data_IF_017894725346
#
_entry.id   IF_017894725346
#
_cell.length_a   1.000
_cell.length_b   1.000
_cell.length_c   1.000
_cell.angle_alpha   90.00
_cell.angle_beta   90.00
_cell.angle_gamma   90.00
#
_symmetry.space_group_name_H-M   'P 1'
#
loop_
_entity.id
_entity.type
_entity.pdbx_description
1 polymer ?
#
# COMPACT_ATOMS: atom_id res chain seq x y z
N UNK A 1 6.13 24.83 55.66
CA UNK A 1 7.37 24.17 54.33
C UNK A 1 5.99 23.01 54.37
N UNK A 2 5.53 23.03 53.25
CA UNK A 2 4.43 21.31 52.81
C UNK A 2 4.55 20.89 52.15
N UNK A 3 5.52 19.95 52.11
CA UNK A 3 6.00 18.84 50.85
C UNK A 3 4.75 18.10 50.56
N UNK A 4 3.95 18.77 49.21
CA UNK A 4 3.12 17.76 48.54
C UNK A 4 3.97 16.96 47.71
N UNK A 5 3.65 15.77 48.04
CA UNK A 5 4.39 14.29 46.65
C UNK A 5 2.74 14.13 46.11
N UNK A 6 2.70 14.63 44.80
CA UNK A 6 2.35 14.13 44.22
C UNK A 6 3.26 13.33 43.00
N UNK A 7 3.13 11.83 42.96
CA UNK A 7 3.46 10.65 42.29
C UNK A 7 3.52 9.91 42.65
N UNK A 8 3.05 8.57 42.36
CA UNK A 8 2.88 7.93 41.16
C UNK A 8 1.48 7.29 40.84
N UNK A 9 0.30 8.09 40.19
CA UNK A 9 -0.66 7.83 39.66
C UNK A 9 -0.38 7.72 37.85
N UNK A 10 1.18 8.33 37.63
CA UNK A 10 1.19 7.54 35.85
C UNK A 10 1.85 6.65 36.30
N UNK A 11 2.32 5.77 36.51
CA UNK A 11 3.10 4.26 36.48
C UNK A 11 1.85 3.59 36.00
N UNK A 12 1.20 3.40 36.54
CA UNK A 12 -0.58 2.61 36.36
C UNK A 12 -1.08 2.73 34.85
N UNK A 13 -0.97 3.99 34.41
CA UNK A 13 -1.86 4.27 32.74
C UNK A 13 -1.02 3.39 31.50
N UNK A 14 0.92 3.31 32.06
CA UNK A 14 1.47 2.29 30.89
C UNK A 14 1.80 1.05 30.57
N UNK A 15 1.07 0.47 31.68
CA UNK A 15 1.00 -1.23 31.85
C UNK A 15 0.07 -1.77 31.39
N UNK A 16 -1.05 -1.26 30.64
CA UNK A 16 -2.43 -1.43 29.98
C UNK A 16 -2.09 -1.75 28.55
N UNK A 17 -1.11 -1.50 27.62
CA UNK A 17 -0.72 -1.22 26.19
C UNK A 17 0.20 -2.54 25.55
N UNK A 18 0.72 -3.34 26.26
CA UNK A 18 1.46 -3.98 26.01
C UNK A 18 1.23 -5.58 26.11
N UNK A 19 0.33 -6.21 25.62
CA UNK A 19 0.12 -7.74 25.20
C UNK A 19 -0.96 -7.78 24.48
N UNK A 20 -0.84 -7.44 23.12
CA UNK A 20 -2.10 -8.02 21.93
C UNK A 20 -0.69 -8.57 21.08
N UNK A 21 -0.11 -9.72 21.48
CA UNK A 21 0.56 -11.07 20.75
C UNK A 21 -0.69 -11.80 19.94
N UNK A 22 -1.24 -11.33 18.58
CA UNK A 22 -1.75 -12.21 18.06
C UNK A 22 -1.22 -13.86 17.99
N UNK A 23 -1.20 -14.78 18.33
CA UNK A 23 -0.85 -16.23 18.04
C UNK A 23 -0.50 -16.14 16.48
N UNK A 24 0.80 -16.19 16.15
CA UNK A 24 0.67 -15.69 14.59
C UNK A 24 0.83 -17.72 14.47
N UNK A 25 -0.91 -17.71 13.43
CA UNK A 25 -1.21 -19.06 13.48
C UNK A 25 -0.25 -19.65 12.19
N UNK A 26 0.07 -20.91 12.30
CA UNK A 26 1.89 -21.85 12.21
C UNK A 26 0.75 -22.00 10.86
N UNK A 27 1.50 -21.78 9.59
CA UNK A 27 1.29 -22.22 8.51
C UNK A 27 2.14 -23.49 7.69
N UNK A 28 1.46 -24.52 7.77
CA UNK A 28 1.50 -25.97 7.30
C UNK A 28 0.69 -26.13 6.59
N UNK A 29 1.34 -27.69 5.61
CA UNK A 29 0.79 -28.25 4.52
C UNK A 29 -0.21 -28.69 4.86
N UNK A 30 -0.94 -29.21 6.14
CA UNK A 30 -2.29 -29.69 6.70
C UNK A 30 -3.43 -28.26 6.37
N UNK A 31 -2.36 -26.98 7.13
CA UNK A 31 -3.10 -25.95 7.44
C UNK A 31 -3.66 -25.32 5.69
N UNK A 32 -3.00 -25.09 4.98
CA UNK A 32 -3.09 -25.08 3.28
C UNK A 32 -4.25 -26.14 3.01
N UNK A 33 -3.99 -27.31 2.89
CA UNK A 33 -5.44 -28.14 2.51
C UNK A 33 -6.07 -27.81 3.28
N UNK A 34 -6.67 -27.54 4.29
CA UNK A 34 -7.41 -26.68 5.02
C UNK A 34 -8.31 -25.78 4.60
N UNK A 35 -7.54 -24.48 3.62
CA UNK A 35 -8.06 -23.71 3.45
C UNK A 35 -8.74 -23.58 2.27
N UNK A 36 -8.28 -24.95 1.60
CA UNK A 36 -9.21 -25.42 0.14
C UNK A 36 -10.57 -25.90 0.18
N UNK A 37 -10.94 -26.50 1.12
CA UNK A 37 -12.36 -26.93 1.55
C UNK A 37 -12.65 -26.60 3.04
N UNK A 38 -12.49 -25.41 3.50
CA UNK A 38 -13.23 -24.97 4.75
C UNK A 38 -13.79 -23.40 3.82
N UNK A 39 -14.72 -23.40 3.55
CA UNK A 39 -15.80 -22.52 3.46
C UNK A 39 -16.24 -21.09 4.28
N UNK A 40 -15.87 -21.43 5.90
CA UNK A 40 -15.71 -20.30 6.92
C UNK A 40 -14.57 -19.29 6.75
N UNK A 41 -13.39 -20.38 5.66
CA UNK A 41 -12.61 -18.96 5.36
C UNK A 41 -12.47 -18.42 3.96
N UNK A 42 -13.64 -18.33 3.57
CA UNK A 42 -13.57 -17.86 2.08
C UNK A 42 -13.72 -16.44 2.38
N UNK A 43 -13.23 -15.17 1.50
CA UNK A 43 -13.56 -14.17 0.99
C UNK A 43 -15.14 -13.81 1.34
N UNK A 44 -15.31 -12.66 2.34
CA UNK A 44 -16.33 -12.27 2.98
C UNK A 44 -16.66 -11.17 2.02
N UNK A 45 -17.79 -11.36 1.05
CA UNK A 45 -18.05 -10.28 -0.22
C UNK A 45 -18.59 -8.70 0.71
N UNK A 46 -17.21 -8.37 0.64
CA UNK A 46 -17.71 -6.87 1.40
C UNK A 46 -18.27 -5.58 0.30
N UNK A 47 -19.06 -4.85 0.89
CA UNK A 47 -19.93 -3.83 -0.01
C UNK A 47 -18.81 -2.60 -0.66
N UNK A 48 -17.84 -3.05 -0.59
CA UNK A 48 -16.38 -2.51 -1.39
C UNK A 48 -16.37 -2.85 -2.98
N UNK A 49 -15.63 -1.63 -3.74
CA UNK A 49 -15.51 -2.36 -4.71
C UNK A 49 -13.90 -1.90 -5.30
N UNK A 50 -13.71 -3.39 -5.76
CA UNK A 50 -11.99 -2.96 -6.51
C UNK A 50 -11.78 -2.61 -7.56
N UNK A 51 -10.80 -1.40 -7.62
CA UNK A 51 -10.66 -0.99 -9.20
C UNK A 51 -9.25 -0.75 -9.35
N UNK A 52 -9.00 -0.80 -10.79
CA UNK A 52 -7.48 -0.53 -10.96
C UNK A 52 -6.92 0.62 -11.95
N UNK A 53 -6.22 1.17 -11.60
CA UNK A 53 -5.54 1.58 -12.70
C UNK A 53 -4.36 1.33 -13.46
N UNK A 54 -4.45 1.03 -15.05
CA UNK A 54 -3.05 0.78 -15.70
C UNK A 54 -2.74 1.40 -16.63
N UNK A 55 -2.00 0.55 -17.12
CA UNK A 55 -1.32 1.47 -18.48
C UNK A 55 -1.27 0.71 -19.68
N UNK A 56 -2.74 -0.50 -19.65
CA UNK A 56 -3.57 -1.22 -20.23
C UNK A 56 -3.68 -0.43 -21.88
N UNK A 57 -4.17 -1.34 -22.97
CA UNK A 57 -4.37 -0.49 -24.31
C UNK A 57 -5.88 -0.38 -24.51
N UNK A 58 -6.84 1.09 -24.33
CA UNK A 58 -7.63 0.93 -24.23
C UNK A 58 -8.41 0.60 -25.84
N UNK A 59 -7.50 0.78 -26.55
CA UNK A 59 -8.33 0.33 -27.71
C UNK A 59 -8.76 -1.12 -28.19
N UNK A 60 -8.34 -1.59 -27.48
CA UNK A 60 -8.44 -3.48 -27.50
C UNK A 60 -7.08 -3.91 -27.92
N UNK A 61 -5.61 -3.82 -28.19
CA UNK A 61 -4.67 -3.63 -29.01
C UNK A 61 -3.67 -4.21 -27.93
N UNK A 62 -2.37 -4.32 -28.14
CA UNK A 62 -1.42 -5.01 -27.00
C UNK A 62 -0.19 -3.85 -26.55
N UNK A 63 -0.86 -2.74 -26.88
CA UNK A 63 0.55 -1.72 -26.40
C UNK A 63 0.03 -1.51 -24.99
N UNK A 64 0.47 -2.31 -24.08
CA UNK A 64 -0.08 -2.16 -22.76
C UNK A 64 0.63 -1.26 -21.58
N UNK A 65 1.97 -0.37 -22.37
CA UNK A 65 2.65 0.39 -21.61
C UNK A 65 2.49 1.91 -22.04
N UNK A 66 2.92 2.77 -20.86
CA UNK A 66 3.28 4.39 -21.01
C UNK A 66 1.50 4.79 -21.28
N UNK A 67 0.43 3.87 -20.93
CA UNK A 67 -1.01 5.02 -21.40
C UNK A 67 -0.93 5.60 -19.84
N UNK A 68 -0.77 6.56 -20.21
CA UNK A 68 -1.20 7.36 -18.49
C UNK A 68 -2.28 8.55 -18.79
N UNK A 69 -3.26 8.31 -17.74
CA UNK A 69 -4.16 9.88 -17.59
C UNK A 69 -3.79 10.74 -18.24
N UNK A 70 -2.81 11.48 -17.69
CA UNK A 70 -2.43 12.77 -18.72
C UNK A 70 -0.48 12.90 -18.35
N UNK A 71 -0.11 13.19 -19.39
CA UNK A 71 1.32 13.52 -19.17
C UNK A 71 2.45 14.85 -19.72
N UNK A 72 2.55 15.77 -19.33
CA UNK A 72 3.42 16.85 -18.88
C UNK A 72 4.32 16.80 -19.29
N UNK A 73 4.62 16.59 -20.55
CA UNK A 73 5.95 16.21 -21.26
C UNK A 73 6.66 17.17 -21.97
N UNK A 74 7.85 17.25 -21.43
CA UNK A 74 8.97 18.45 -22.07
C UNK A 74 9.41 17.87 -23.16
N UNK A 75 10.01 18.67 -23.85
CA UNK A 75 10.56 18.10 -25.63
C UNK A 75 12.02 17.38 -25.17
N UNK A 76 12.82 17.21 -24.02
CA UNK A 76 13.61 16.46 -23.71
C UNK A 76 12.90 14.74 -23.33
N UNK A 77 11.79 15.30 -23.46
CA UNK A 77 11.07 13.50 -23.17
C UNK A 77 10.74 13.01 -22.02
N UNK A 78 11.15 14.48 -21.01
CA UNK A 78 11.08 14.67 -19.20
C UNK A 78 9.85 14.74 -19.04
N UNK A 79 9.07 14.59 -17.93
CA UNK A 79 7.91 15.24 -17.72
C UNK A 79 7.04 14.59 -16.11
N UNK A 80 6.39 15.01 -15.87
CA UNK A 80 5.32 14.29 -14.81
C UNK A 80 4.09 13.20 -15.49
N UNK A 81 3.93 12.46 -15.13
CA UNK A 81 2.88 11.02 -15.98
C UNK A 81 1.86 11.02 -14.28
N UNK A 82 0.52 11.01 -14.96
CA UNK A 82 -0.35 10.92 -13.89
C UNK A 82 -0.93 9.59 -14.01
N UNK A 83 -0.59 8.72 -13.26
CA UNK A 83 -0.88 7.25 -13.65
C UNK A 83 -1.95 7.05 -12.83
N UNK A 84 -2.81 6.96 -12.09
CA UNK A 84 -4.16 7.10 -11.16
C UNK A 84 -4.70 8.37 -10.96
N UNK A 85 -5.87 8.67 -11.15
CA UNK A 85 -6.62 9.38 -9.95
C UNK A 85 -7.81 9.15 -9.58
N UNK A 86 -8.02 9.54 -8.24
CA UNK A 86 -9.55 8.66 -7.43
C UNK A 86 -10.54 9.60 -6.95
N UNK A 87 -11.75 9.67 -6.28
CA UNK A 87 -12.44 10.17 -5.72
C UNK A 87 -13.56 9.45 -5.01
N UNK A 88 -13.30 9.30 -3.33
CA UNK A 88 -13.95 9.40 -2.27
C UNK A 88 -12.85 8.28 -1.54
N UNK A 89 -13.77 7.26 -0.48
CA UNK A 89 -12.87 6.59 0.40
C UNK A 89 -12.61 5.55 0.00
N UNK A 90 -11.18 4.73 0.12
CA UNK A 90 -10.50 3.76 -0.56
C UNK A 90 -8.90 3.63 0.06
N UNK A 91 -8.78 2.32 -0.35
CA UNK A 91 -6.99 1.81 -0.19
C UNK A 91 -6.28 1.44 -1.34
N UNK A 92 -5.24 1.92 -1.21
CA UNK A 92 -4.31 1.63 -2.72
C UNK A 92 -3.76 0.21 -1.89
N UNK A 93 -3.71 -0.70 -2.40
CA UNK A 93 -3.01 -2.07 -1.64
C UNK A 93 -2.19 -2.66 -2.64
N UNK A 94 -2.19 -2.59 -3.74
CA UNK A 94 -1.08 -3.04 -4.75
C UNK A 94 -0.85 -1.96 -5.35
N UNK A 95 0.93 -1.87 -5.80
CA UNK A 95 1.18 -0.71 -6.77
C UNK A 95 2.19 -2.18 -7.36
N UNK A 96 2.04 -2.26 -8.75
CA UNK A 96 3.17 -3.03 -9.19
C UNK A 96 3.67 -2.25 -10.86
N UNK A 97 5.43 -2.04 -10.79
CA UNK A 97 5.78 -1.73 -12.20
C UNK A 97 6.90 -2.30 -12.89
N UNK A 98 7.12 -3.10 -13.75
CA UNK A 98 8.23 -3.53 -15.04
C UNK A 98 9.48 -2.43 -14.86
N UNK A 99 8.86 -1.09 -14.86
CA UNK A 99 10.08 -0.12 -15.23
C UNK A 99 9.84 0.98 -14.20
N UNK A 100 10.31 1.12 -12.62
CA UNK A 100 9.70 2.17 -11.71
C UNK A 100 10.98 3.22 -11.63
N UNK A 101 11.40 4.15 -12.85
CA UNK A 101 11.71 5.00 -12.83
C UNK A 101 11.02 6.31 -12.18
N UNK A 102 12.59 7.10 -12.37
CA UNK A 102 11.74 8.80 -11.66
C UNK A 102 11.78 8.34 -10.61
N UNK A 103 10.71 9.55 -9.89
CA UNK A 103 10.28 9.37 -8.47
C UNK A 103 8.49 9.82 -8.30
N UNK A 104 7.84 8.55 -7.64
CA UNK A 104 6.73 8.47 -7.49
C UNK A 104 6.51 9.67 -6.01
N UNK A 105 4.83 10.08 -6.66
CA UNK A 105 4.18 10.96 -6.00
C UNK A 105 3.10 10.26 -5.51
N UNK A 106 2.44 9.99 -4.32
CA UNK A 106 1.06 9.87 -3.85
C UNK A 106 0.65 11.05 -3.04
N UNK A 107 -0.46 11.11 -3.30
CA UNK A 107 -1.16 12.68 -2.72
C UNK A 107 -2.60 11.92 -2.08
N UNK A 108 -2.92 12.36 -1.10
CA UNK A 108 -4.15 12.07 -0.22
C UNK A 108 -4.93 12.99 0.24
N UNK A 109 -5.81 13.20 0.29
CA UNK A 109 -7.40 14.14 1.15
C UNK A 109 -7.09 15.47 0.51
N UNK A 110 -6.67 15.76 -1.24
CA UNK A 110 -5.91 16.86 -1.23
C UNK A 110 -5.33 17.75 -0.90
N UNK A 111 -4.18 16.74 -0.22
CA UNK A 111 -3.07 17.71 0.17
C UNK A 111 -1.75 18.27 -0.83
N UNK A 112 -1.25 18.85 -0.22
CA UNK A 112 -0.15 19.65 -1.30
C UNK A 112 0.92 19.12 -1.14
N UNK A 113 1.42 18.48 -0.39
CA UNK A 113 2.35 17.74 0.17
C UNK A 113 2.42 16.24 0.11
N UNK A 114 2.86 15.58 -0.86
CA UNK A 114 2.63 14.50 -1.11
C UNK A 114 3.41 13.49 0.20
N UNK A 115 2.04 12.47 0.61
CA UNK A 115 2.41 11.09 2.00
C UNK A 115 3.55 10.47 1.33
N UNK A 116 3.95 9.95 0.04
CA UNK A 116 5.23 9.07 -0.22
C UNK A 116 5.72 9.63 -1.76
N UNK A 117 7.05 10.12 -1.24
CA UNK A 117 7.65 11.21 -2.06
C UNK A 117 9.74 10.61 -2.02
N UNK A 118 9.55 9.18 -3.14
CA UNK A 118 10.59 8.66 -2.97
C UNK A 118 11.27 8.05 -4.32
N UNK A 119 12.41 7.89 -4.88
CA UNK A 119 12.83 6.92 -6.09
C UNK A 119 12.23 6.22 -6.34
N UNK A 120 10.93 6.29 -7.41
CA UNK A 120 10.45 4.86 -7.70
C UNK A 120 10.60 3.40 -7.54
N UNK A 121 12.31 3.47 -7.45
CA UNK A 121 12.58 2.05 -7.57
C UNK A 121 13.17 1.57 -5.57
N UNK A 122 13.31 2.58 -5.28
CA UNK A 122 13.31 2.57 -4.00
C UNK A 122 11.96 2.24 -2.99
N UNK A 123 11.02 2.87 -3.90
CA UNK A 123 9.73 2.19 -3.12
C UNK A 123 9.54 0.83 -3.07
N UNK A 124 9.90 0.16 -4.01
CA UNK A 124 9.99 -1.18 -3.87
C UNK A 124 11.15 -1.45 -3.21
N UNK A 125 11.61 -0.94 -2.74
CA UNK A 125 12.87 -1.84 -1.55
C UNK A 125 12.34 -1.35 0.20
N UNK A 126 11.78 -0.53 0.30
CA UNK A 126 11.13 0.01 1.63
C UNK A 126 10.53 -0.39 2.65
N UNK A 127 10.43 -1.64 3.29
CA UNK A 127 10.04 -2.78 3.99
C UNK A 127 8.64 -2.18 4.98
N UNK A 128 8.74 -1.24 5.27
CA UNK A 128 7.61 -0.20 6.07
C UNK A 128 6.16 -0.09 4.80
N UNK A 129 6.65 -0.32 3.51
CA UNK A 129 5.54 0.31 2.81
C UNK A 129 4.75 -1.22 2.43
N UNK A 130 5.09 -2.52 3.04
CA UNK A 130 4.14 -3.82 2.68
C UNK A 130 2.71 -3.33 3.45
N UNK A 131 1.43 -3.55 2.97
CA UNK A 131 1.70 -4.28 1.77
C UNK A 131 1.57 -4.07 0.12
N UNK A 132 1.14 -2.32 0.40
CA UNK A 132 1.31 -1.27 -1.27
C UNK A 132 1.98 -1.84 -2.07
N UNK A 133 3.66 -2.46 -1.22
CA UNK A 133 4.41 -3.23 -2.65
C UNK A 133 5.23 -4.21 -1.80
N UNK A 134 5.01 -5.17 -2.75
CA UNK A 134 5.51 -6.34 -2.49
C UNK A 134 6.80 -7.20 -3.33
N UNK A 135 8.49 -7.30 -2.55
CA UNK A 135 9.29 -8.14 -3.93
C UNK A 135 8.40 -9.36 -3.88
N UNK A 136 7.96 -9.94 -5.31
CA UNK A 136 8.16 -11.14 -6.24
C UNK A 136 8.56 -11.14 -7.55
N UNK A 137 8.80 -12.24 -7.49
CA UNK A 137 9.37 -13.32 -8.69
C UNK A 137 9.88 -12.37 -9.60
N UNK A 138 10.94 -11.51 -9.73
CA UNK A 138 11.92 -10.73 -10.74
C UNK A 138 11.62 -9.45 -11.61
N UNK A 139 10.49 -9.12 -10.68
CA UNK A 139 9.74 -7.64 -11.11
C UNK A 139 9.60 -6.70 -9.71
N UNK A 140 9.30 -5.55 -9.78
CA UNK A 140 9.11 -4.84 -8.83
C UNK A 140 7.27 -4.55 -8.66
N UNK A 141 6.78 -5.47 -7.41
CA UNK A 141 5.38 -5.69 -7.48
C UNK A 141 5.14 -4.96 -5.91
#
# INVERSE_FOLDING_TARGET
>A
MRKIIIFPIFALLFAGLCSYAEAQKTINTAALFQNLYNLETLPIAKNERCRQFSSYDRSGGNWDAANYLSWDRTPDGKGTALLAEMIGPGAIVRIWSAHPDGTLKIYLDGSQEPVILTPFDEFFKDPELHPIRTTSSGGWI
#
